data_IF_431394243580
#
_entry.id   IF_431394243580
#
_cell.length_a   1.000
_cell.length_b   1.000
_cell.length_c   1.000
_cell.angle_alpha   90.00
_cell.angle_beta   90.00
_cell.angle_gamma   90.00
#
_symmetry.space_group_name_H-M   'P 1'
#
loop_
_entity.id
_entity.type
_entity.pdbx_description
1 polymer ?
#
# COMPACT_ATOMS: atom_id res chain seq x y z
N UNK A 1 -0.43 -7.81 59.16
CA UNK A 1 -0.28 -6.27 58.76
C UNK A 1 1.25 -6.56 57.91
N UNK A 2 1.67 -6.40 56.91
CA UNK A 2 0.75 -5.78 55.53
C UNK A 2 1.12 -6.22 54.42
N UNK A 3 0.29 -6.51 54.17
CA UNK A 3 0.21 -7.23 51.99
C UNK A 3 0.35 -6.02 51.15
N UNK A 4 1.66 -5.26 51.50
CA UNK A 4 1.50 -4.35 50.52
C UNK A 4 2.82 -3.14 49.70
N UNK A 5 3.85 -4.28 49.50
CA UNK A 5 5.06 -3.84 49.27
C UNK A 5 5.40 -4.10 47.80
N UNK A 6 5.32 -4.86 47.42
CA UNK A 6 5.47 -5.34 45.86
C UNK A 6 4.25 -5.77 45.07
N UNK A 7 3.25 -4.38 44.80
CA UNK A 7 2.63 -4.17 43.75
C UNK A 7 3.34 -3.21 43.14
N UNK A 8 4.32 -2.55 43.09
CA UNK A 8 5.07 -1.31 43.35
C UNK A 8 6.56 -1.23 42.56
N UNK A 9 7.03 -2.26 41.74
CA UNK A 9 8.13 -2.01 41.04
C UNK A 9 7.60 -2.74 39.45
N UNK A 10 6.37 -3.28 39.31
CA UNK A 10 6.03 -3.41 37.84
C UNK A 10 5.36 -1.92 37.67
N UNK A 11 5.33 -0.71 39.16
CA UNK A 11 5.13 0.69 38.47
C UNK A 11 6.49 1.51 38.53
N UNK A 12 7.42 0.76 37.83
CA UNK A 12 8.67 1.71 37.82
C UNK A 12 9.52 2.03 36.31
N UNK A 13 8.95 1.33 35.39
CA UNK A 13 8.29 1.49 34.01
C UNK A 13 7.30 2.69 33.71
N UNK A 14 7.67 3.61 35.03
CA UNK A 14 7.20 4.48 34.86
C UNK A 14 7.89 6.00 35.23
N UNK A 15 8.80 5.73 35.01
CA UNK A 15 9.77 7.25 35.05
C UNK A 15 10.50 7.30 34.12
N UNK A 16 10.57 8.26 33.06
CA UNK A 16 11.09 8.65 32.00
C UNK A 16 10.21 9.80 31.68
N UNK A 17 10.82 11.57 31.52
CA UNK A 17 10.17 12.51 32.22
C UNK A 17 8.91 13.00 31.71
N UNK A 18 7.87 13.17 32.02
CA UNK A 18 6.96 14.30 31.93
C UNK A 18 7.33 15.00 32.46
N UNK A 19 7.20 16.27 31.84
CA UNK A 19 7.53 17.96 31.75
C UNK A 19 5.74 17.92 32.70
N UNK A 20 5.32 17.51 33.83
CA UNK A 20 4.60 17.86 34.68
C UNK A 20 4.76 19.61 35.01
N UNK A 21 4.32 20.37 33.63
CA UNK A 21 3.63 21.61 34.47
C UNK A 21 2.90 21.69 35.05
N UNK A 22 2.84 22.18 36.40
CA UNK A 22 2.35 22.22 37.48
C UNK A 22 1.26 22.84 37.26
N UNK A 23 0.12 22.07 37.06
CA UNK A 23 -0.74 22.30 37.01
C UNK A 23 -2.02 21.68 38.00
N UNK A 24 -2.57 22.32 39.05
CA UNK A 24 -3.28 21.93 39.46
C UNK A 24 -4.85 20.96 39.53
N UNK A 25 -4.89 19.86 39.58
CA UNK A 25 -6.21 18.90 39.41
C UNK A 25 -7.27 20.10 40.22
N UNK A 26 -7.84 20.65 39.41
CA UNK A 26 -9.00 21.25 39.64
C UNK A 26 -9.96 20.11 39.22
N UNK A 27 -10.72 19.44 40.07
CA UNK A 27 -12.24 18.89 40.21
C UNK A 27 -13.78 19.76 39.51
N UNK A 28 -13.06 20.29 38.85
CA UNK A 28 -14.68 21.58 38.30
C UNK A 28 -14.36 21.42 37.21
N UNK A 29 -15.40 20.53 36.45
CA UNK A 29 -15.91 20.45 35.24
C UNK A 29 -16.31 22.00 35.09
N UNK A 30 -16.01 21.98 34.04
CA UNK A 30 -16.43 23.67 33.24
C UNK A 30 -17.94 23.31 33.01
N UNK A 31 -17.64 24.18 33.94
CA UNK A 31 -19.92 24.48 33.40
C UNK A 31 -20.00 25.76 32.36
N UNK A 32 -20.43 25.44 31.57
CA UNK A 32 -20.69 26.33 29.87
C UNK A 32 -21.43 27.28 30.16
N UNK A 33 -21.24 28.37 30.22
CA UNK A 33 -22.03 29.97 29.40
C UNK A 33 -22.19 30.43 28.25
N UNK A 34 -22.81 31.21 27.58
CA UNK A 34 -23.08 31.56 26.44
C UNK A 34 -22.14 32.95 26.52
N UNK A 35 -21.48 33.23 27.25
CA UNK A 35 -20.07 33.90 27.07
C UNK A 35 -18.85 32.99 27.07
N UNK A 36 -17.69 33.75 26.58
CA UNK A 36 -16.42 32.70 26.07
C UNK A 36 -15.75 32.89 27.40
N UNK A 37 -15.78 31.63 27.86
CA UNK A 37 -14.56 31.30 29.07
C UNK A 37 -13.47 30.84 28.54
N UNK A 38 -11.93 31.16 29.34
CA UNK A 38 -11.08 30.54 29.81
C UNK A 38 -11.02 29.11 30.04
N UNK A 39 -10.59 28.08 29.29
CA UNK A 39 -10.30 27.16 29.54
C UNK A 39 -8.97 26.58 30.47
N UNK A 40 -8.86 26.16 31.49
CA UNK A 40 -7.60 25.92 32.31
C UNK A 40 -7.44 24.41 31.66
N UNK A 41 -5.88 24.27 31.32
CA UNK A 41 -4.84 23.15 30.44
C UNK A 41 -4.89 21.75 31.62
N UNK A 42 -6.00 21.03 31.12
CA UNK A 42 -6.29 19.84 31.87
C UNK A 42 -7.56 19.44 32.21
N UNK A 43 -8.63 20.56 32.14
CA UNK A 43 -9.73 20.06 32.18
C UNK A 43 -10.61 19.53 31.20
N UNK A 44 -11.43 18.56 31.44
CA UNK A 44 -11.80 18.04 29.93
C UNK A 44 -13.50 18.78 29.95
N UNK A 45 -13.48 19.21 28.40
CA UNK A 45 -14.55 19.97 28.18
C UNK A 45 -15.50 19.30 27.38
N UNK A 46 -16.86 19.17 28.15
CA UNK A 46 -18.16 18.63 27.23
C UNK A 46 -18.39 18.57 26.02
N UNK A 47 -18.61 17.38 25.14
CA UNK A 47 -18.88 18.02 23.87
C UNK A 47 -19.97 18.73 23.72
N UNK A 48 -20.15 19.39 22.28
CA UNK A 48 -21.15 20.42 21.89
C UNK A 48 -21.13 21.65 22.48
N UNK A 49 -19.84 22.45 22.27
CA UNK A 49 -19.45 23.87 23.15
C UNK A 49 -18.65 23.94 21.52
N UNK A 50 -18.95 25.63 21.34
CA UNK A 50 -17.67 26.27 20.85
C UNK A 50 -16.38 26.69 21.55
N UNK A 51 -15.56 26.00 20.88
CA UNK A 51 -14.15 25.61 21.64
C UNK A 51 -12.97 26.84 20.44
N UNK A 52 -12.72 27.96 20.67
CA UNK A 52 -11.40 28.55 20.13
C UNK A 52 -10.14 28.39 21.07
N UNK A 53 -8.82 28.16 19.98
CA UNK A 53 -7.31 28.08 20.72
C UNK A 53 -6.85 29.41 19.77
N UNK A 54 -6.65 30.51 20.92
CA UNK A 54 -5.24 31.29 20.41
C UNK A 54 -4.17 30.80 20.13
N UNK A 55 -3.44 30.46 19.29
CA UNK A 55 -1.97 30.24 19.25
C UNK A 55 -0.66 31.16 19.63
N UNK A 56 -1.17 32.31 19.96
CA UNK A 56 -0.36 33.48 19.88
C UNK A 56 -0.07 33.53 21.80
N UNK A 57 -1.22 33.43 22.41
CA UNK A 57 -1.40 33.40 23.86
C UNK A 57 -1.19 32.11 24.53
N UNK A 58 -1.55 31.18 23.76
CA UNK A 58 -1.64 29.66 24.56
C UNK A 58 -3.32 29.02 25.16
N UNK A 59 -4.16 30.37 24.75
CA UNK A 59 -4.99 30.44 25.83
C UNK A 59 -6.31 29.52 25.14
N UNK A 60 -6.92 28.55 25.79
CA UNK A 60 -8.24 28.15 25.09
C UNK A 60 -9.49 28.32 25.64
N UNK A 61 -10.26 28.89 24.85
CA UNK A 61 -12.28 29.54 25.75
C UNK A 61 -12.87 28.51 24.83
N UNK A 62 -14.09 28.97 25.59
CA UNK A 62 -15.54 27.76 25.25
C UNK A 62 -16.36 28.39 25.69
N UNK A 63 -17.65 28.64 24.55
CA UNK A 63 -18.76 29.12 24.93
C UNK A 63 -20.10 27.61 24.81
N UNK A 64 -21.60 28.16 25.28
CA UNK A 64 -22.24 27.12 24.61
C UNK A 64 -22.81 27.59 23.59
N UNK A 65 -23.23 27.36 22.58
CA UNK A 65 -23.96 26.84 20.94
C UNK A 65 -24.97 27.73 21.37
N UNK A 66 -25.10 28.98 19.90
CA UNK A 66 -26.50 29.77 20.42
C UNK A 66 -27.35 28.56 19.45
N UNK A 67 -28.80 28.86 19.39
CA UNK A 67 -29.84 27.71 18.64
C UNK A 67 -29.46 27.58 17.37
N UNK A 68 -29.23 29.15 16.71
CA UNK A 68 -29.03 29.22 15.12
C UNK A 68 -28.19 28.89 15.03
N UNK A 69 -26.75 28.62 15.88
CA UNK A 69 -25.75 27.39 15.27
C UNK A 69 -25.52 25.61 15.31
N UNK A 70 -27.20 25.33 15.85
CA UNK A 70 -27.11 24.15 16.14
C UNK A 70 -27.97 24.00 14.46
N UNK A 71 -28.72 24.43 13.88
CA UNK A 71 -29.05 24.28 12.76
C UNK A 71 -28.20 24.00 11.16
N UNK A 72 -27.08 24.58 11.38
CA UNK A 72 -26.31 24.26 10.62
C UNK A 72 -25.69 22.80 10.81
N UNK A 73 -25.47 22.28 12.22
CA UNK A 73 -25.29 21.12 12.67
C UNK A 73 -25.71 19.77 11.71
N UNK A 74 -27.24 19.67 11.99
CA UNK A 74 -28.21 18.85 12.05
C UNK A 74 -27.52 18.23 10.14
N UNK A 75 -27.75 19.53 9.64
CA UNK A 75 -27.58 19.06 8.34
C UNK A 75 -26.51 18.32 8.07
N UNK A 76 -25.63 18.16 9.22
CA UNK A 76 -24.20 17.52 8.59
C UNK A 76 -23.86 16.47 9.62
N UNK A 77 -24.62 16.12 10.33
CA UNK A 77 -24.08 15.13 12.00
C UNK A 77 -24.67 13.88 11.34
N UNK A 78 -25.39 13.85 10.45
CA UNK A 78 -25.88 12.06 9.70
C UNK A 78 -25.02 11.28 8.72
N UNK A 79 -24.18 11.50 9.11
CA UNK A 79 -22.92 10.67 8.56
C UNK A 79 -21.98 10.24 9.56
N UNK A 80 -21.60 8.84 9.90
CA UNK A 80 -21.39 7.68 11.00
C UNK A 80 -19.91 8.20 10.66
N UNK A 81 -19.36 8.41 11.99
CA UNK A 81 -17.86 9.04 12.74
C UNK A 81 -17.09 6.94 12.05
N UNK A 82 -16.55 7.35 11.13
CA UNK A 82 -15.74 6.22 11.01
C UNK A 82 -15.13 6.09 9.64
N UNK A 83 -14.21 7.34 9.06
CA UNK A 83 -13.09 7.42 8.40
C UNK A 83 -12.77 8.55 7.74
N UNK A 84 -11.27 8.69 8.44
CA UNK A 84 -10.72 9.71 7.75
C UNK A 84 -10.38 9.56 6.08
N UNK A 85 -11.27 10.55 5.78
CA UNK A 85 -10.97 10.09 4.34
C UNK A 85 -10.18 10.61 3.57
N UNK A 86 -9.16 10.60 2.86
CA UNK A 86 -7.89 11.22 2.37
C UNK A 86 -8.57 11.59 1.33
N UNK A 87 -8.23 13.33 1.42
CA UNK A 87 -8.57 14.12 0.08
C UNK A 87 -7.94 13.73 -0.96
N UNK A 88 -8.25 13.20 -2.30
CA UNK A 88 -7.06 12.69 -3.40
C UNK A 88 -6.82 13.76 -4.42
N UNK A 89 -6.79 14.73 -5.11
CA UNK A 89 -6.79 15.14 -6.23
C UNK A 89 -6.59 14.15 -7.38
N UNK A 90 -7.41 14.41 -8.63
CA UNK A 90 -7.65 13.54 -9.20
C UNK A 90 -6.98 14.20 -10.47
N UNK A 91 -6.33 13.81 -11.47
CA UNK A 91 -5.83 14.49 -12.94
C UNK A 91 -6.96 13.97 -13.39
N UNK A 92 -8.02 14.84 -14.64
CA UNK A 92 -9.04 13.84 -15.05
C UNK A 92 -8.58 14.06 -16.49
N UNK A 93 -7.04 13.76 -17.21
CA UNK A 93 -6.77 13.20 -18.09
C UNK A 93 -5.30 13.29 -17.61
N UNK A 94 -4.58 12.21 -17.96
CA UNK A 94 -3.27 12.24 -18.19
C UNK A 94 -2.75 12.88 -19.74
N UNK A 95 -2.98 14.30 -19.76
CA UNK A 95 -2.01 14.96 -20.37
C UNK A 95 -0.79 14.64 -20.17
N UNK A 96 -0.15 13.83 -21.41
CA UNK A 96 1.30 13.68 -21.83
C UNK A 96 1.86 15.66 -22.14
N UNK A 97 2.29 16.50 -21.45
CA UNK A 97 2.88 18.29 -21.90
C UNK A 97 4.50 17.67 -21.55
N UNK A 98 5.03 18.04 -23.18
CA UNK A 98 6.67 18.14 -23.46
C UNK A 98 6.54 19.42 -22.64
N UNK A 99 8.16 19.09 -22.17
CA UNK A 99 8.49 20.22 -21.40
C UNK A 99 9.10 21.29 -22.00
N UNK A 100 8.76 22.37 -21.40
CA UNK A 100 8.98 23.77 -21.97
C UNK A 100 9.61 24.12 -20.53
N UNK A 101 10.77 25.01 -20.24
CA UNK A 101 11.15 25.59 -19.00
C UNK A 101 10.48 26.93 -18.66
N UNK A 102 9.64 27.25 -18.25
CA UNK A 102 9.26 28.34 -17.02
C UNK A 102 10.51 28.95 -16.60
N UNK A 103 10.71 30.17 -16.95
CA UNK A 103 11.65 30.64 -16.24
C UNK A 103 11.23 31.80 -15.34
N UNK A 104 12.41 31.30 -13.84
CA UNK A 104 12.49 31.56 -12.82
C UNK A 104 12.93 33.30 -12.38
N UNK A 105 11.72 33.71 -12.63
CA UNK A 105 12.41 35.17 -11.89
C UNK A 105 12.23 35.35 -10.54
N UNK A 106 12.82 35.59 -9.65
CA UNK A 106 13.05 35.81 -8.17
C UNK A 106 12.26 37.74 -8.07
N UNK A 107 11.27 37.88 -7.73
CA UNK A 107 11.08 39.12 -7.53
C UNK A 107 11.73 39.56 -6.40
N UNK A 108 12.55 40.42 -6.14
CA UNK A 108 13.65 40.80 -5.08
C UNK A 108 12.23 41.50 -4.46
N UNK A 109 11.44 41.67 -4.00
CA UNK A 109 10.45 42.48 -3.55
C UNK A 109 10.53 42.26 -1.92
N UNK A 110 11.37 42.19 -1.26
CA UNK A 110 11.62 42.52 0.85
C UNK A 110 13.36 42.28 0.56
N UNK A 111 13.77 43.52 0.09
CA UNK A 111 15.09 43.86 0.74
C UNK A 111 15.21 45.18 1.38
N UNK A 112 14.20 45.80 2.35
CA UNK A 112 13.89 46.96 2.67
C UNK A 112 14.34 46.07 4.28
N UNK A 113 14.95 46.99 5.27
CA UNK A 113 15.38 46.94 6.58
C UNK A 113 14.41 47.39 7.20
N UNK A 114 14.25 46.22 8.24
CA UNK A 114 12.82 46.53 9.05
C UNK A 114 13.12 47.84 10.24
N UNK A 115 14.21 48.54 10.24
CA UNK A 115 14.39 50.06 10.66
C UNK A 115 13.59 50.92 9.85
N UNK A 116 13.78 51.17 8.60
CA UNK A 116 13.31 51.87 7.78
C UNK A 116 11.47 51.46 7.32
N UNK A 117 11.07 50.45 7.52
CA UNK A 117 9.88 50.06 7.59
C UNK A 117 9.10 50.63 9.01
N UNK A 118 9.92 50.42 10.39
CA UNK A 118 9.15 50.87 11.62
C UNK A 118 9.54 52.59 11.39
N UNK A 119 10.41 53.37 11.02
CA UNK A 119 10.32 54.71 10.84
C UNK A 119 9.02 55.51 9.99
N UNK A 120 8.90 54.85 8.51
CA UNK A 120 7.83 54.85 7.82
C UNK A 120 6.36 54.61 8.71
N UNK A 121 6.59 54.01 9.11
CA UNK A 121 4.78 53.10 9.92
C UNK A 121 4.69 54.73 10.90
N UNK A 122 5.97 54.74 11.65
CA UNK A 122 5.93 56.17 12.76
C UNK A 122 5.84 57.20 12.59
N UNK A 123 5.96 57.76 10.86
CA UNK A 123 5.62 58.89 10.28
C UNK A 123 4.18 58.91 9.96
N UNK A 124 3.54 57.59 9.46
CA UNK A 124 2.32 57.65 9.25
C UNK A 124 1.28 57.96 10.33
N UNK A 125 1.51 57.45 11.67
CA UNK A 125 0.53 57.40 12.99
C UNK A 125 0.60 59.12 13.15
N UNK A 126 2.08 59.45 13.41
CA UNK A 126 2.03 61.24 13.46
C UNK A 126 1.05 62.46 12.51
N UNK A 127 0.64 61.99 11.36
CA UNK A 127 0.27 62.92 10.23
C UNK A 127 -1.91 62.34 10.43
N UNK A 128 -2.08 61.79 11.43
CA UNK A 128 -3.07 61.20 11.85
C UNK A 128 -3.93 62.38 12.32
N UNK A 129 -4.70 63.31 11.61
CA UNK A 129 -5.49 64.74 12.03
C UNK A 129 -5.60 65.74 10.92
N UNK A 130 -6.00 65.98 10.36
CA UNK A 130 -5.81 66.94 8.84
C UNK A 130 -5.67 66.96 7.86
N UNK A 131 -6.22 66.16 6.79
CA UNK A 131 -5.45 66.77 5.05
C UNK A 131 -5.09 65.30 4.39
N UNK A 132 -5.95 64.39 4.58
CA UNK A 132 -5.28 63.27 3.57
C UNK A 132 -5.68 63.89 1.76
N UNK A 133 -4.24 63.69 1.12
CA UNK A 133 -4.22 64.52 -0.25
C UNK A 133 -5.24 63.81 -0.80
N UNK A 134 -5.82 63.98 -2.08
CA UNK A 134 -6.52 63.53 -3.07
C UNK A 134 -5.40 62.74 -3.27
N UNK A 135 -5.36 61.04 -3.73
CA UNK A 135 -4.55 60.04 -4.29
C UNK A 135 -4.63 60.62 -5.54
N UNK A 136 -3.36 61.10 -6.64
CA UNK A 136 -3.54 61.13 -7.87
C UNK A 136 -4.20 60.29 -8.39
N UNK A 137 -5.14 60.09 -9.37
CA UNK A 137 -5.85 58.94 -10.48
C UNK A 137 -4.59 57.66 -10.78
N UNK A 138 -3.28 58.42 -11.31
CA UNK A 138 -2.32 57.76 -11.79
C UNK A 138 -1.66 56.74 -11.24
N UNK A 139 -1.36 56.39 -9.71
CA UNK A 139 -0.91 55.84 -9.19
C UNK A 139 -1.78 54.68 -8.30
N UNK A 140 -3.36 54.89 -8.42
CA UNK A 140 -4.16 54.27 -8.13
C UNK A 140 -4.47 53.13 -9.45
N UNK A 141 -3.98 53.73 -10.75
CA UNK A 141 -4.26 53.19 -11.99
C UNK A 141 -2.87 52.48 -11.88
N UNK A 142 -1.82 52.74 -11.38
CA UNK A 142 -0.69 51.53 -11.85
C UNK A 142 -0.81 50.50 -10.38
N UNK A 143 -1.65 50.98 -9.30
CA UNK A 143 -1.95 49.36 -8.71
C UNK A 143 -2.70 48.96 -9.42
N UNK A 144 -3.84 49.13 -9.58
CA UNK A 144 -4.62 48.22 -9.91
C UNK A 144 -4.45 47.67 -11.63
N UNK A 145 -3.19 47.80 -11.74
CA UNK A 145 -2.85 47.52 -13.29
C UNK A 145 -1.61 45.81 -12.44
N UNK A 146 -0.69 46.60 -11.37
CA UNK A 146 0.05 44.99 -10.70
C UNK A 146 -0.66 44.53 -10.24
N UNK A 147 -2.11 44.74 -9.62
CA UNK A 147 -2.96 43.27 -9.20
C UNK A 147 -3.78 42.68 -9.93
N UNK A 148 -4.17 41.28 -9.85
CA UNK A 148 -5.12 41.24 -10.61
C UNK A 148 -6.31 41.18 -9.97
N UNK A 149 -7.43 41.49 -10.78
CA UNK A 149 -9.04 42.07 -10.48
C UNK A 149 -9.89 40.91 -9.40
N UNK A 150 -10.35 41.28 -8.16
CA UNK A 150 -11.23 39.98 -7.13
C UNK A 150 -12.04 39.47 -8.55
N UNK A 151 -12.62 39.67 -9.27
CA UNK A 151 -13.75 39.13 -10.10
C UNK A 151 -13.11 38.02 -10.47
N UNK A 152 -11.72 38.39 -11.34
CA UNK A 152 -10.77 37.53 -12.06
C UNK A 152 -10.10 36.49 -11.38
N UNK A 153 -9.51 36.91 -10.34
CA UNK A 153 -9.10 35.55 -9.14
C UNK A 153 -10.42 34.84 -8.99
N UNK A 154 -11.74 35.41 -8.60
CA UNK A 154 -12.52 34.63 -8.11
C UNK A 154 -12.74 33.37 -9.51
N UNK A 155 -13.42 34.08 -10.68
CA UNK A 155 -13.41 33.14 -12.04
C UNK A 155 -12.30 32.42 -12.21
N UNK A 156 -11.14 32.75 -11.73
CA UNK A 156 -9.82 31.55 -12.11
C UNK A 156 -10.04 30.82 -10.88
N UNK A 157 -10.30 31.42 -9.59
CA UNK A 157 -10.31 30.11 -8.75
C UNK A 157 -11.43 28.91 -8.96
N UNK A 158 -12.74 29.25 -9.36
CA UNK A 158 -13.78 28.46 -10.08
C UNK A 158 -13.52 27.76 -11.08
N UNK A 159 -12.26 28.39 -11.65
CA UNK A 159 -12.19 27.50 -12.76
C UNK A 159 -11.28 26.19 -12.17
N UNK A 160 -10.79 26.78 -11.46
CA UNK A 160 -9.63 25.87 -10.70
C UNK A 160 -10.60 25.35 -9.37
N UNK A 161 -11.62 25.29 -9.42
CA UNK A 161 -12.53 24.30 -8.41
C UNK A 161 -12.20 22.75 -8.88
N UNK A 162 -11.00 22.47 -8.11
CA UNK A 162 -10.65 21.20 -8.34
C UNK A 162 -11.81 20.52 -7.63
N UNK A 163 -12.32 19.39 -8.52
CA UNK A 163 -13.95 18.60 -7.66
C UNK A 163 -13.46 17.85 -6.67
N UNK A 164 -13.17 18.35 -5.25
CA UNK A 164 -12.66 17.83 -4.24
C UNK A 164 -13.80 16.88 -4.01
N UNK A 165 -13.55 15.54 -4.72
CA UNK A 165 -14.10 13.93 -4.16
C UNK A 165 -13.18 13.12 -3.30
N UNK A 166 -13.93 12.74 -2.45
CA UNK A 166 -13.55 11.41 -1.68
C UNK A 166 -12.99 10.06 -2.14
N UNK A 167 -11.79 9.69 -2.43
CA UNK A 167 -11.58 8.27 -2.46
C UNK A 167 -12.61 7.25 -3.24
N UNK A 168 -13.96 7.35 -1.90
CA UNK A 168 -14.63 6.44 -1.82
C UNK A 168 -15.77 7.01 -3.24
N UNK A 169 -15.71 8.50 -3.39
CA UNK A 169 -17.17 8.75 -4.59
C UNK A 169 -16.03 8.59 -5.45
N UNK A 170 -14.62 8.37 -5.96
CA UNK A 170 -14.28 8.22 -7.36
C UNK A 170 -14.34 6.91 -7.46
N UNK A 171 -14.03 6.15 -6.78
CA UNK A 171 -14.51 4.47 -6.64
C UNK A 171 -15.62 4.07 -7.53
N UNK A 172 -17.04 4.87 -6.78
CA UNK A 172 -18.65 5.05 -6.66
C UNK A 172 -18.62 5.01 -8.91
N UNK A 173 -17.93 6.16 -9.03
CA UNK A 173 -18.24 6.78 -9.90
C UNK A 173 -17.02 5.95 -11.02
N UNK A 174 -16.50 5.59 -11.32
CA UNK A 174 -15.57 4.23 -11.66
C UNK A 174 -16.48 2.95 -11.89
N UNK A 175 -17.24 2.43 -10.73
CA UNK A 175 -18.23 1.70 -10.70
C UNK A 175 -19.18 1.52 -11.65
N UNK A 176 -19.80 3.06 -11.97
CA UNK A 176 -20.92 3.31 -12.56
C UNK A 176 -20.26 3.55 -14.35
N UNK A 177 -19.10 4.42 -14.38
CA UNK A 177 -18.72 3.82 -15.70
C UNK A 177 -18.35 2.40 -16.16
N UNK A 178 -18.13 1.62 -15.50
CA UNK A 178 -17.40 0.03 -15.71
C UNK A 178 -18.80 -0.61 -16.15
N UNK A 179 -19.70 -0.32 -15.56
CA UNK A 179 -21.13 -1.08 -15.57
C UNK A 179 -21.88 -1.30 -17.16
N UNK A 180 -21.24 -0.02 -17.78
CA UNK A 180 -21.65 0.33 -19.29
C UNK A 180 -21.10 -1.48 -19.96
N UNK A 181 -19.76 -1.15 -19.68
CA UNK A 181 -19.06 -1.76 -20.45
C UNK A 181 -19.45 -3.53 -20.28
N UNK A 182 -19.74 -4.07 -19.13
CA UNK A 182 -19.74 -4.68 -18.52
C UNK A 182 -20.19 -6.17 -19.44
N UNK A 183 -21.32 -6.61 -20.47
CA UNK A 183 -21.98 -7.26 -21.14
C UNK A 183 -20.62 -7.16 -22.82
N UNK A 184 -20.56 -6.08 -22.73
CA UNK A 184 -19.42 -6.24 -24.38
C UNK A 184 -17.97 -7.04 -23.61
N UNK A 185 -17.74 -6.78 -22.30
CA UNK A 185 -16.01 -7.87 -21.57
C UNK A 185 -16.95 -9.08 -22.37
N UNK A 186 -17.71 -9.25 -21.38
CA UNK A 186 -18.39 -10.86 -21.68
C UNK A 186 -18.04 -11.87 -22.90
N UNK A 187 -19.20 -10.75 -23.87
CA UNK A 187 -19.23 -11.32 -25.05
C UNK A 187 -18.33 -11.22 -26.28
N UNK A 188 -17.30 -10.25 -25.53
CA UNK A 188 -16.07 -9.68 -26.83
C UNK A 188 -16.50 -8.97 -28.01
N UNK A 189 -17.55 -8.12 -27.59
CA UNK A 189 -18.15 -7.22 -28.54
C UNK A 189 -17.45 -5.63 -28.77
N UNK A 190 -16.30 -5.65 -27.71
CA UNK A 190 -16.03 -4.22 -27.53
C UNK A 190 -15.16 -3.77 -28.53
N UNK A 191 -15.40 -2.24 -28.95
CA UNK A 191 -14.89 -1.58 -30.00
C UNK A 191 -13.26 -1.02 -29.33
N UNK A 192 -12.45 -0.43 -29.93
CA UNK A 192 -11.03 -0.01 -29.64
C UNK A 192 -11.16 0.94 -28.76
N UNK A 193 -11.92 2.41 -28.40
CA UNK A 193 -12.56 3.07 -27.99
C UNK A 193 -13.11 2.45 -26.64
N UNK A 194 -14.17 1.91 -26.15
CA UNK A 194 -14.29 1.13 -25.04
C UNK A 194 -13.18 0.41 -24.47
N UNK A 195 -12.06 -0.32 -25.03
CA UNK A 195 -11.59 -0.85 -24.52
C UNK A 195 -9.97 -0.09 -24.03
N UNK A 196 -9.76 1.00 -24.73
CA UNK A 196 -9.58 2.34 -23.88
C UNK A 196 -10.30 2.52 -22.56
N UNK A 197 -11.09 2.92 -22.49
CA UNK A 197 -12.00 3.65 -21.74
C UNK A 197 -11.47 2.37 -20.37
N UNK A 198 -12.33 1.29 -20.72
CA UNK A 198 -11.97 0.09 -19.27
C UNK A 198 -10.78 0.28 -18.97
N UNK A 199 -9.77 0.41 -19.40
CA UNK A 199 -8.57 0.30 -19.34
C UNK A 199 -7.86 1.47 -18.28
N UNK A 200 -8.28 2.24 -18.67
CA UNK A 200 -8.36 3.68 -17.97
C UNK A 200 -8.99 3.63 -16.59
N UNK A 201 -10.54 3.04 -16.69
CA UNK A 201 -10.92 2.70 -15.58
C UNK A 201 -10.02 1.91 -14.44
N UNK A 202 -9.78 0.84 -15.06
CA UNK A 202 -9.22 -0.22 -13.94
C UNK A 202 -7.71 0.34 -13.68
N UNK A 203 -6.87 1.39 -14.52
CA UNK A 203 -5.85 1.95 -14.17
C UNK A 203 -6.16 2.62 -12.67
N UNK A 204 -7.24 3.75 -12.88
CA UNK A 204 -7.11 4.52 -11.83
C UNK A 204 -7.66 3.73 -10.99
N UNK A 205 -8.62 2.87 -10.99
CA UNK A 205 -8.79 1.90 -9.79
C UNK A 205 -8.33 1.22 -9.24
N UNK A 206 -7.04 0.97 -9.86
CA UNK A 206 -5.48 0.13 -8.77
C UNK A 206 -4.76 1.36 -8.30
N UNK A 207 -5.08 2.33 -8.80
CA UNK A 207 -3.73 3.90 -8.38
C UNK A 207 -4.74 3.89 -6.47
N UNK A 208 -5.82 4.04 -6.88
CA UNK A 208 -6.92 3.94 -5.59
C UNK A 208 -6.52 2.91 -4.48
N UNK A 209 -6.32 2.21 -4.72
CA UNK A 209 -6.60 0.87 -4.08
C UNK A 209 -5.03 0.17 -3.48
N UNK A 210 -4.33 0.58 -3.83
CA UNK A 210 -2.94 0.66 -2.97
C UNK A 210 -3.47 1.21 -1.37
N UNK A 211 -4.32 2.46 -1.38
CA UNK A 211 -4.61 2.31 -0.02
C UNK A 211 -5.19 1.50 0.57
N UNK A 212 -5.36 1.17 1.65
CA UNK A 212 -5.75 0.11 2.20
C UNK A 212 -7.00 -0.04 2.45
N UNK A 213 -7.55 1.10 2.60
CA UNK A 213 -9.19 1.26 3.45
C UNK A 213 -9.84 1.52 1.94
N UNK A 214 -9.21 2.25 0.89
CA UNK A 214 -9.91 2.36 -0.88
C UNK A 214 -10.11 0.67 -1.00
N UNK A 215 -9.43 -0.15 -0.84
CA UNK A 215 -9.41 -1.65 -1.23
C UNK A 215 -10.56 -2.62 -0.35
N UNK A 216 -10.52 -1.86 0.92
CA UNK A 216 -12.05 -2.28 1.95
C UNK A 216 -13.13 -1.61 1.41
N UNK A 217 -13.48 -0.49 0.56
CA UNK A 217 -14.05 0.14 0.30
C UNK A 217 -14.92 -0.64 -0.84
N UNK A 218 -13.86 -0.95 -2.09
CA UNK A 218 -13.98 -1.64 -3.46
C UNK A 218 -14.27 -3.24 -2.90
N UNK A 219 -13.59 -3.82 -2.13
CA UNK A 219 -14.33 -5.34 -1.61
C UNK A 219 -15.58 -5.22 -0.67
N UNK A 220 -16.16 -4.43 0.03
CA UNK A 220 -18.11 -4.21 0.33
C UNK A 220 -18.64 -3.60 -0.98
N UNK A 221 -18.29 -3.17 -1.46
CA UNK A 221 -18.89 -2.54 -3.01
C UNK A 221 -18.71 -3.69 -3.77
N UNK A 222 -18.23 -4.83 -3.24
CA UNK A 222 -18.32 -6.23 -4.47
C UNK A 222 -17.95 -6.05 -6.26
N UNK A 223 -16.70 -5.35 -5.82
CA UNK A 223 -15.77 -5.20 -6.75
C UNK A 223 -14.97 -5.86 -7.30
N UNK A 224 -14.68 -7.08 -6.79
CA UNK A 224 -14.15 -9.15 -7.03
C UNK A 224 -15.31 -9.16 -8.14
N UNK A 225 -16.75 -9.09 -8.09
CA UNK A 225 -17.84 -9.93 -8.30
C UNK A 225 -18.34 -8.39 -9.53
N UNK A 226 -18.18 -7.22 -9.08
CA UNK A 226 -18.82 -6.53 -10.53
C UNK A 226 -17.97 -5.94 -11.53
N UNK A 227 -16.42 -6.23 -11.23
CA UNK A 227 -15.36 -5.27 -12.05
C UNK A 227 -14.75 -6.86 -12.20
N UNK A 228 -13.60 -7.32 -11.65
CA UNK A 228 -12.78 -8.53 -12.08
C UNK A 228 -13.27 -9.58 -12.50
N UNK A 229 -14.41 -10.23 -11.85
CA UNK A 229 -15.14 -11.61 -12.10
C UNK A 229 -15.16 -11.21 -14.10
N UNK A 230 -16.08 -9.86 -14.16
CA UNK A 230 -16.62 -9.84 -15.71
C UNK A 230 -14.88 -9.96 -16.85
N UNK A 231 -14.28 -9.18 -16.39
CA UNK A 231 -12.75 -8.70 -16.86
C UNK A 231 -11.88 -10.13 -17.00
N UNK A 232 -12.06 -10.89 -15.72
CA UNK A 232 -11.64 -12.66 -16.19
C UNK A 232 -12.25 -13.61 -17.04
N UNK A 233 -13.00 -13.44 -17.46
CA UNK A 233 -14.45 -14.61 -17.63
C UNK A 233 -14.27 -13.73 -19.62
N UNK A 234 -13.87 -12.47 -19.41
CA UNK A 234 -13.41 -12.00 -21.18
C UNK A 234 -12.53 -12.51 -21.68
N UNK A 235 -12.82 -12.36 -23.35
CA UNK A 235 -11.74 -12.77 -24.28
C UNK A 235 -10.25 -11.64 -24.15
N UNK A 236 -10.45 -10.66 -23.98
CA UNK A 236 -9.02 -9.96 -23.91
C UNK A 236 -8.43 -9.79 -23.05
N UNK A 237 -7.13 -10.21 -23.41
CA UNK A 237 -6.06 -10.04 -22.60
C UNK A 237 -5.45 -9.48 -22.01
N UNK A 238 -5.31 -7.98 -22.51
CA UNK A 238 -4.92 -6.93 -21.32
C UNK A 238 -6.00 -6.12 -20.63
N UNK A 239 -7.55 -6.37 -20.90
CA UNK A 239 -8.15 -5.78 -19.81
C UNK A 239 -8.05 -7.63 -18.53
N UNK A 240 -7.96 -8.50 -19.45
CA UNK A 240 -7.34 -9.85 -18.07
C UNK A 240 -6.19 -9.16 -17.12
N UNK A 241 -4.88 -8.72 -17.95
CA UNK A 241 -3.29 -8.51 -17.30
C UNK A 241 -4.00 -7.26 -16.33
N UNK A 242 -4.78 -6.33 -16.72
CA UNK A 242 -5.35 -4.82 -15.81
C UNK A 242 -5.95 -5.34 -14.55
N UNK A 243 -6.94 -6.20 -14.95
CA UNK A 243 -8.00 -6.75 -13.98
C UNK A 243 -7.37 -7.43 -12.57
N UNK A 244 -6.50 -8.62 -13.45
CA UNK A 244 -5.26 -8.68 -12.33
C UNK A 244 -4.13 -8.09 -11.63
N UNK A 245 -3.86 -6.91 -12.16
CA UNK A 245 -3.08 -5.87 -11.69
C UNK A 245 -3.73 -5.47 -10.49
N UNK A 246 -5.01 -4.89 -10.74
CA UNK A 246 -6.13 -4.40 -9.60
C UNK A 246 -6.50 -5.22 -8.45
N UNK A 247 -6.87 -7.03 -9.14
CA UNK A 247 -7.15 -7.33 -7.66
C UNK A 247 -5.73 -7.80 -6.78
N UNK A 248 -4.34 -7.77 -7.06
CA UNK A 248 -3.69 -8.07 -6.48
C UNK A 248 -3.13 -6.70 -5.56
N UNK A 249 -3.25 -5.07 -6.07
CA UNK A 249 -3.24 -4.51 -5.40
C UNK A 249 -4.26 -4.23 -4.11
N UNK A 250 -5.65 -4.54 -4.69
CA UNK A 250 -6.19 -4.46 -3.57
C UNK A 250 -6.59 -5.60 -2.29
N UNK A 251 -5.55 -6.83 -2.52
CA UNK A 251 -5.68 -7.83 -1.36
C UNK A 251 -3.88 -7.92 -0.83
N UNK A 252 -3.50 -6.92 -1.66
CA UNK A 252 -1.54 -6.95 -1.41
C UNK A 252 -1.90 -6.46 0.99
N UNK A 253 -1.47 -6.98 1.08
CA UNK A 253 -0.99 -6.89 2.26
C UNK A 253 -1.97 -6.57 3.60
N UNK A 254 -3.73 -7.20 3.05
CA UNK A 254 -4.83 -7.01 3.75
C UNK A 254 -5.74 -7.71 3.19
N UNK A 255 -5.73 -8.77 4.91
CA UNK A 255 -5.98 -9.70 5.39
C UNK A 255 -7.98 -9.68 5.16
N UNK A 256 -8.46 -8.50 5.63
CA UNK A 256 -10.03 -8.29 4.99
C UNK A 256 -10.37 -9.07 3.57
N UNK A 257 -10.01 -8.12 2.68
CA UNK A 257 -9.84 -8.36 1.14
C UNK A 257 -9.32 -9.57 0.82
N UNK A 258 -8.58 -9.74 1.23
CA UNK A 258 -7.65 -11.70 0.78
C UNK A 258 -8.97 -12.27 1.32
N UNK A 259 -9.30 -12.66 2.54
CA UNK A 259 -10.66 -12.84 2.90
C UNK A 259 -11.55 -12.95 2.25
N UNK A 260 -11.82 -11.76 1.45
CA UNK A 260 -13.15 -11.57 0.19
C UNK A 260 -13.03 -12.28 -0.99
N UNK A 261 -11.71 -12.18 -1.19
CA UNK A 261 -11.22 -12.72 -2.34
C UNK A 261 -11.01 -14.49 -2.35
N UNK A 262 -10.57 -15.41 -1.50
CA UNK A 262 -11.21 -16.35 -0.96
C UNK A 262 -12.50 -16.94 -0.81
N UNK A 263 -13.52 -16.12 -0.07
CA UNK A 263 -15.07 -16.34 -0.05
C UNK A 263 -15.45 -16.16 -1.91
N UNK A 264 -14.45 -15.58 -2.61
CA UNK A 264 -14.75 -15.47 -4.09
C UNK A 264 -14.02 -16.48 -4.95
N UNK A 265 -13.60 -17.21 -4.49
CA UNK A 265 -12.51 -18.18 -5.18
C UNK A 265 -11.86 -18.12 -5.98
N UNK A 266 -11.14 -16.89 -5.84
CA UNK A 266 -10.04 -16.11 -6.68
C UNK A 266 -8.73 -16.94 -7.07
N UNK A 267 -8.84 -18.27 -5.80
CA UNK A 267 -7.68 -18.96 -5.64
C UNK A 267 -7.88 -20.01 -6.88
N UNK A 268 -8.54 -20.39 -6.84
CA UNK A 268 -9.16 -21.70 -7.58
C UNK A 268 -9.28 -21.02 -9.42
N UNK A 269 -9.61 -19.61 -9.66
CA UNK A 269 -9.71 -18.80 -10.82
C UNK A 269 -8.33 -18.64 -10.90
N UNK A 270 -7.81 -18.06 -10.28
CA UNK A 270 -6.12 -17.58 -10.98
C UNK A 270 -5.38 -18.99 -11.41
N UNK A 271 -5.53 -19.95 -10.20
CA UNK A 271 -4.71 -21.59 -10.74
C UNK A 271 -5.42 -21.76 -12.38
N UNK A 272 -6.54 -21.67 -12.48
CA UNK A 272 -7.18 -22.16 -13.65
C UNK A 272 -6.21 -21.01 -14.63
N UNK A 273 -6.46 -19.67 -14.09
CA UNK A 273 -5.85 -18.53 -15.66
C UNK A 273 -4.30 -18.75 -15.65
N UNK A 274 -3.45 -19.77 -14.87
CA UNK A 274 -2.26 -19.84 -14.68
C UNK A 274 -2.41 -21.26 -15.92
N UNK A 275 -2.76 -22.14 -15.76
CA UNK A 275 -3.12 -23.10 -16.81
C UNK A 275 -3.32 -23.31 -17.75
N UNK A 276 -4.35 -22.20 -18.21
CA UNK A 276 -5.04 -22.27 -19.53
C UNK A 276 -4.59 -21.02 -20.49
N UNK A 277 -4.23 -20.40 -19.63
CA UNK A 277 -3.64 -18.70 -20.16
C UNK A 277 -1.99 -18.88 -21.03
N UNK A 278 -1.52 -18.67 -22.72
CA UNK A 278 -0.23 -18.60 -22.60
C UNK A 278 0.05 -17.40 -22.90
N UNK A 279 -0.60 -15.87 -22.45
CA UNK A 279 0.19 -14.79 -22.31
C UNK A 279 1.70 -14.78 -21.29
N UNK A 280 2.72 -13.98 -21.43
CA UNK A 280 3.85 -13.82 -20.45
C UNK A 280 2.46 -13.49 -19.63
N UNK A 281 2.22 -11.71 -20.06
CA UNK A 281 1.64 -10.79 -19.32
C UNK A 281 0.64 -11.25 -18.54
N UNK A 282 -0.46 -11.89 -19.06
CA UNK A 282 -1.36 -12.04 -18.23
C UNK A 282 -1.31 -13.41 -17.28
N UNK A 283 0.00 -14.14 -17.41
CA UNK A 283 0.78 -15.33 -16.18
C UNK A 283 0.90 -14.19 -15.13
N UNK A 284 2.19 -13.13 -16.05
CA UNK A 284 2.93 -12.47 -14.84
C UNK A 284 1.98 -11.51 -13.89
N UNK A 285 0.91 -11.05 -14.22
CA UNK A 285 -0.23 -11.17 -13.14
C UNK A 285 -0.96 -11.52 -12.75
N UNK A 286 -1.43 -12.46 -13.14
CA UNK A 286 -2.00 -13.67 -12.42
C UNK A 286 -1.36 -14.08 -10.96
N UNK A 287 0.36 -14.10 -11.42
CA UNK A 287 1.41 -14.64 -10.34
C UNK A 287 1.38 -13.12 -9.20
N UNK A 288 1.47 -12.18 -9.85
CA UNK A 288 0.94 -10.88 -8.87
C UNK A 288 0.01 -11.06 -7.71
N UNK A 289 -1.12 -11.32 -8.57
CA UNK A 289 -2.42 -11.18 -7.87
C UNK A 289 -2.38 -12.84 -6.77
N UNK A 290 -2.04 -13.93 -7.04
CA UNK A 290 -2.08 -14.86 -6.05
C UNK A 290 -1.24 -14.56 -5.06
N UNK A 291 0.42 -14.35 -5.63
CA UNK A 291 1.16 -13.63 -4.36
C UNK A 291 1.07 -12.96 -3.53
N UNK A 292 0.16 -11.84 -3.90
CA UNK A 292 -0.73 -10.73 -2.84
C UNK A 292 -2.09 -11.83 -2.26
N UNK A 293 -2.32 -12.60 -2.66
CA UNK A 293 -3.67 -13.14 -1.87
C UNK A 293 -3.01 -14.23 -1.14
N UNK A 294 -1.93 -15.20 -1.17
CA UNK A 294 -1.80 -16.31 -0.40
C UNK A 294 -0.39 -15.73 0.56
N UNK A 295 0.56 -14.86 0.17
CA UNK A 295 1.52 -14.39 1.71
C UNK A 295 0.83 -13.93 2.41
N UNK A 296 1.42 -14.47 3.53
CA UNK A 296 0.96 -13.72 5.32
C UNK A 296 -0.42 -14.49 5.26
N UNK A 297 -1.35 -15.27 4.53
CA UNK A 297 -2.35 -15.76 4.99
C UNK A 297 -2.52 -16.93 4.72
N UNK A 298 -2.58 -17.92 5.54
CA UNK A 298 -2.65 -19.50 5.87
C UNK A 298 -3.98 -20.45 5.39
N UNK A 299 -4.69 -19.33 5.58
CA UNK A 299 -6.18 -20.24 4.72
C UNK A 299 -6.14 -19.93 3.55
N UNK A 300 -5.79 -18.97 2.73
CA UNK A 300 -5.26 -19.44 0.84
C UNK A 300 -3.91 -19.63 0.91
N UNK A 301 -3.24 -20.05 1.60
CA UNK A 301 -2.14 -21.24 1.05
C UNK A 301 -3.12 -22.84 1.13
N UNK A 302 -3.68 -22.67 2.42
CA UNK A 302 -4.43 -24.24 2.25
C UNK A 302 -5.21 -24.05 1.34
N UNK A 303 -5.72 -23.24 0.63
CA UNK A 303 -6.79 -23.54 -0.14
C UNK A 303 -6.40 -23.47 -1.93
N UNK A 304 -5.28 -23.18 -1.78
CA UNK A 304 -3.87 -23.05 -2.76
C UNK A 304 -3.21 -24.26 -3.52
N UNK A 305 -2.98 -24.95 -2.05
CA UNK A 305 -2.13 -26.03 -1.56
C UNK A 305 -3.48 -27.40 -2.02
N UNK A 306 -4.53 -27.34 -1.71
CA UNK A 306 -5.32 -28.12 -1.72
C UNK A 306 -5.96 -28.69 -3.13
N UNK A 307 -5.87 -26.88 -4.06
CA UNK A 307 -5.95 -26.91 -5.20
C UNK A 307 -5.02 -27.17 -6.74
N UNK A 308 -4.17 -28.03 -6.21
CA UNK A 308 -3.03 -28.39 -7.08
C UNK A 308 -2.26 -27.32 -7.16
N UNK A 309 -1.46 -26.20 -6.28
CA UNK A 309 -1.24 -25.04 -6.45
C UNK A 309 0.57 -25.71 -6.66
N UNK A 310 1.04 -26.29 -6.23
CA UNK A 310 2.41 -26.49 -5.91
C UNK A 310 2.64 -27.77 -7.17
N UNK A 311 1.42 -28.45 -7.55
CA UNK A 311 1.75 -29.24 -8.56
C UNK A 311 2.03 -28.40 -9.85
N UNK A 312 1.26 -27.49 -10.19
CA UNK A 312 1.03 -26.10 -11.20
C UNK A 312 2.40 -25.59 -11.02
N UNK A 313 2.86 -24.86 -9.94
CA UNK A 313 4.27 -24.16 -9.97
C UNK A 313 5.23 -25.33 -10.44
N UNK A 314 5.29 -26.39 -9.86
CA UNK A 314 6.23 -27.20 -10.99
C UNK A 314 6.34 -27.54 -12.13
N UNK A 315 4.72 -27.42 -13.05
CA UNK A 315 4.64 -27.66 -14.64
C UNK A 315 5.63 -26.27 -14.87
N UNK A 316 5.30 -25.12 -13.85
CA UNK A 316 5.46 -23.38 -14.54
C UNK A 316 7.16 -23.46 -14.58
N UNK A 317 8.27 -24.39 -14.07
CA UNK A 317 9.49 -24.73 -13.84
C UNK A 317 10.00 -25.06 -15.02
N UNK A 318 9.16 -26.09 -15.84
CA UNK A 318 9.22 -26.53 -17.57
C UNK A 318 8.97 -25.33 -18.03
N UNK A 319 8.10 -25.78 -18.06
CA UNK A 319 7.13 -25.57 -19.27
C UNK A 319 7.02 -23.64 -19.54
N UNK A 320 7.56 -22.63 -19.07
CA UNK A 320 7.52 -21.10 -19.24
C UNK A 320 8.78 -20.52 -19.17
N UNK A 321 8.26 -19.27 -19.33
CA UNK A 321 9.90 -18.54 -19.97
C UNK A 321 10.18 -18.03 -18.46
N UNK A 322 11.51 -17.84 -18.46
CA UNK A 322 12.33 -17.37 -17.36
C UNK A 322 11.47 -16.14 -16.11
N UNK A 323 11.02 -15.42 -16.51
CA UNK A 323 10.39 -14.37 -16.07
C UNK A 323 9.33 -14.70 -14.96
N UNK A 324 8.52 -15.74 -15.95
CA UNK A 324 7.69 -16.49 -15.08
C UNK A 324 7.91 -17.85 -14.04
N UNK A 325 8.94 -18.56 -14.50
CA UNK A 325 9.85 -19.31 -13.23
C UNK A 325 10.52 -18.49 -12.00
N UNK A 326 10.93 -17.32 -12.31
CA UNK A 326 11.31 -16.41 -11.24
C UNK A 326 10.06 -16.47 -10.25
N UNK A 327 9.67 -15.82 -10.64
CA UNK A 327 7.75 -15.22 -10.08
C UNK A 327 7.47 -16.67 -9.09
N UNK A 328 7.23 -17.98 -9.68
CA UNK A 328 7.21 -18.60 -8.81
C UNK A 328 8.15 -19.28 -7.65
N UNK A 329 9.71 -18.63 -8.44
CA UNK A 329 10.78 -19.73 -7.48
C UNK A 329 10.88 -18.85 -6.19
N UNK A 330 10.80 -17.24 -6.36
CA UNK A 330 10.35 -16.20 -5.39
C UNK A 330 9.63 -16.26 -4.61
N UNK A 331 8.09 -16.73 -4.80
CA UNK A 331 6.74 -16.78 -4.30
C UNK A 331 6.71 -17.56 -3.40
N UNK A 332 8.01 -19.54 -3.59
CA UNK A 332 8.06 -21.04 -2.73
C UNK A 332 9.13 -20.47 -1.87
N UNK A 333 10.14 -19.42 -1.99
CA UNK A 333 10.62 -19.21 -1.25
C UNK A 333 9.99 -17.85 0.28
N UNK A 334 8.91 -17.19 -0.43
CA UNK A 334 8.93 -15.76 0.34
C UNK A 334 8.10 -16.75 1.85
N UNK A 335 7.10 -17.64 1.00
CA UNK A 335 6.24 -18.73 1.80
C UNK A 335 6.85 -19.75 2.67
N UNK A 336 7.93 -20.49 2.35
CA UNK A 336 9.03 -21.02 3.41
C UNK A 336 9.54 -19.88 4.16
N UNK A 337 10.43 -18.92 4.28
CA UNK A 337 10.85 -17.66 4.75
C UNK A 337 9.63 -17.58 5.70
N UNK A 338 8.18 -17.48 5.22
CA UNK A 338 7.40 -16.74 6.32
C UNK A 338 6.92 -18.03 7.04
N UNK A 339 7.40 -19.61 7.42
CA UNK A 339 7.33 -20.17 7.90
C UNK A 339 8.54 -20.14 9.22
N UNK A 340 9.63 -19.90 8.12
CA UNK A 340 10.81 -20.83 9.39
C UNK A 340 10.62 -18.77 10.10
N UNK A 341 10.39 -17.64 9.66
CA UNK A 341 10.31 -16.92 10.58
C UNK A 341 9.17 -16.82 12.28
N UNK A 342 8.14 -18.12 11.95
CA UNK A 342 7.63 -18.35 12.38
C UNK A 342 8.31 -18.41 14.34
N UNK A 343 9.48 -18.71 14.30
CA UNK A 343 10.24 -19.05 15.58
C UNK A 343 10.80 -17.99 16.15
N UNK A 344 10.67 -17.08 15.20
CA UNK A 344 11.49 -15.47 16.03
C UNK A 344 9.97 -14.55 16.06
N UNK A 345 9.00 -15.23 16.70
CA UNK A 345 7.78 -14.60 17.48
C UNK A 345 8.30 -14.34 19.18
N UNK A 346 8.08 -13.39 19.42
CA UNK A 346 8.63 -13.01 20.96
C UNK A 346 7.13 -13.51 21.54
N UNK A 347 6.03 -13.52 21.16
CA UNK A 347 4.65 -13.53 21.85
C UNK A 347 4.50 -14.95 22.10
N UNK A 348 4.63 -15.67 22.54
CA UNK A 348 4.27 -17.37 22.86
C UNK A 348 2.92 -17.51 22.31
N UNK A 349 2.45 -16.96 22.84
CA UNK A 349 0.69 -17.22 22.48
C UNK A 349 0.03 -16.78 21.00
N UNK A 350 0.72 -15.58 20.55
CA UNK A 350 0.59 -15.52 18.98
C UNK A 350 1.28 -15.99 18.25
N UNK A 351 2.62 -16.97 18.39
CA UNK A 351 3.37 -17.97 18.03
C UNK A 351 2.56 -19.06 17.57
N UNK A 352 2.11 -19.56 19.04
CA UNK A 352 1.32 -21.14 19.17
C UNK A 352 0.31 -20.99 17.84
N UNK A 353 -0.79 -19.64 17.86
CA UNK A 353 -1.81 -19.11 16.95
C UNK A 353 -1.45 -19.35 15.79
N UNK A 354 0.14 -18.78 15.03
CA UNK A 354 0.08 -18.71 13.84
C UNK A 354 0.76 -20.68 13.23
N UNK A 355 1.67 -20.98 14.38
CA UNK A 355 2.07 -22.26 13.94
C UNK A 355 0.71 -23.20 13.65
N UNK A 356 -0.37 -23.12 14.56
CA UNK A 356 -1.56 -23.89 14.28
C UNK A 356 -2.26 -23.56 12.87
N UNK A 357 -2.13 -22.70 12.24
CA UNK A 357 -2.80 -21.99 11.50
C UNK A 357 -1.69 -22.21 10.39
N UNK A 358 -0.68 -21.78 10.04
CA UNK A 358 0.41 -22.80 9.18
C UNK A 358 0.25 -24.34 8.53
N UNK A 359 0.49 -24.77 10.06
CA UNK A 359 0.24 -26.15 10.25
C UNK A 359 -0.62 -27.23 8.98
N UNK A 360 -2.05 -26.43 9.24
CA UNK A 360 -2.97 -26.63 7.94
C UNK A 360 -2.93 -26.73 6.91
N UNK A 361 -1.79 -25.63 6.09
CA UNK A 361 -0.97 -25.40 4.66
C UNK A 361 -0.03 -25.95 5.01
N UNK A 362 0.20 -27.87 4.81
CA UNK A 362 1.55 -28.68 4.53
C UNK A 362 2.30 -28.54 3.60
N UNK A 363 2.61 -27.44 3.00
CA UNK A 363 3.50 -26.35 1.86
C UNK A 363 4.73 -27.82 1.84
N UNK A 364 5.42 -27.92 3.04
CA UNK A 364 6.67 -28.79 3.15
C UNK A 364 6.85 -30.24 2.02
N UNK A 365 5.72 -30.66 2.76
CA UNK A 365 5.25 -31.63 1.97
C UNK A 365 4.92 -31.85 0.72
N UNK A 366 4.52 -31.29 0.33
CA UNK A 366 3.68 -30.66 -1.31
C UNK A 366 5.18 -30.46 -2.06
N UNK A 367 5.79 -29.84 -1.86
CA UNK A 367 6.86 -29.43 -2.01
C UNK A 367 7.72 -30.79 -2.60
N UNK A 368 8.29 -31.84 -1.72
CA UNK A 368 8.72 -33.07 -1.89
C UNK A 368 8.51 -33.83 -3.17
N UNK A 369 7.21 -33.77 -3.76
CA UNK A 369 6.69 -34.51 -4.89
C UNK A 369 7.31 -34.13 -6.22
N UNK A 370 7.23 -33.06 -6.91
CA UNK A 370 7.45 -32.64 -8.34
C UNK A 370 7.96 -31.44 -8.08
N UNK A 371 8.06 -30.73 -7.28
CA UNK A 371 8.65 -29.46 -7.07
C UNK A 371 10.34 -29.16 -6.75
N UNK A 372 10.56 -30.09 -5.66
CA UNK A 372 12.03 -30.11 -5.71
C UNK A 372 12.49 -30.91 -6.64
N UNK A 373 12.30 -31.65 -7.73
CA UNK A 373 12.71 -32.76 -8.73
C UNK A 373 12.50 -31.69 -9.92
N UNK A 374 12.25 -30.70 -10.14
CA UNK A 374 11.96 -29.78 -11.30
C UNK A 374 12.81 -28.71 -10.99
N UNK A 375 12.61 -28.21 -9.48
CA UNK A 375 13.76 -26.99 -9.39
C UNK A 375 15.30 -27.31 -9.51
N UNK A 376 15.43 -28.29 -9.11
CA UNK A 376 16.64 -28.97 -9.14
C UNK A 376 17.13 -29.81 -10.56
N UNK A 377 16.41 -30.23 -11.26
CA UNK A 377 16.64 -30.35 -12.87
C UNK A 377 16.86 -28.58 -13.87
N UNK A 378 16.28 -27.53 -13.53
CA UNK A 378 16.04 -26.44 -13.84
C UNK A 378 17.75 -25.82 -13.55
N UNK A 379 18.09 -25.64 -12.31
CA UNK A 379 19.19 -25.66 -11.74
C UNK A 379 20.43 -26.38 -12.61
N UNK A 380 20.73 -27.26 -12.22
CA UNK A 380 22.00 -28.22 -13.05
C UNK A 380 21.49 -27.98 -14.71
N UNK A 381 20.53 -27.58 -15.23
CA UNK A 381 20.59 -27.38 -16.79
C UNK A 381 21.00 -25.64 -16.87
N UNK A 382 20.56 -25.39 -16.42
CA UNK A 382 21.27 -23.70 -16.84
C UNK A 382 22.39 -23.57 -15.99
N UNK A 383 22.94 -24.26 -14.97
CA UNK A 383 24.58 -24.35 -14.79
C UNK A 383 25.47 -24.66 -15.93
N UNK A 384 25.20 -26.03 -16.09
CA UNK A 384 25.87 -26.14 -17.14
C UNK A 384 25.53 -25.55 -18.53
N UNK A 385 24.28 -24.76 -18.93
CA UNK A 385 24.61 -23.94 -20.08
C UNK A 385 25.70 -22.43 -19.81
N UNK A 386 25.03 -22.12 -18.91
CA UNK A 386 26.24 -21.11 -17.71
C UNK A 386 27.81 -21.32 -18.34
N UNK A 387 28.36 -22.55 -17.70
CA UNK A 387 29.42 -22.96 -17.66
C UNK A 387 30.18 -22.98 -19.12
N UNK A 388 29.33 -23.47 -19.98
CA UNK A 388 29.67 -23.98 -21.30
C UNK A 388 29.41 -22.45 -22.56
N UNK A 389 29.03 -22.10 -22.60
CA UNK A 389 28.69 -20.67 -22.83
C UNK A 389 28.46 -19.13 -22.38
N UNK A 390 28.48 -19.10 -21.48
CA UNK A 390 28.44 -17.98 -20.66
C UNK A 390 27.35 -17.03 -21.18
N UNK A 391 26.27 -17.91 -21.26
CA UNK A 391 24.86 -16.46 -21.98
C UNK A 391 23.54 -16.74 -21.22
N UNK A 392 23.57 -17.29 -19.61
CA UNK A 392 22.30 -17.13 -18.96
C UNK A 392 22.26 -15.90 -18.33
N UNK A 393 21.17 -15.19 -17.96
CA UNK A 393 20.63 -14.24 -17.34
C UNK A 393 21.66 -14.20 -15.79
N UNK A 394 22.00 -13.46 -15.26
CA UNK A 394 22.96 -13.23 -14.07
C UNK A 394 22.06 -13.50 -13.04
N UNK A 395 20.65 -12.81 -12.88
CA UNK A 395 19.17 -12.38 -12.42
C UNK A 395 18.59 -13.83 -11.88
N UNK A 396 18.49 -14.71 -13.09
CA UNK A 396 17.97 -15.91 -12.92
C UNK A 396 18.89 -16.89 -12.25
N UNK A 397 19.71 -17.02 -12.77
CA UNK A 397 21.07 -17.92 -11.78
C UNK A 397 20.76 -17.65 -10.24
N UNK A 398 21.04 -16.37 -9.79
CA UNK A 398 21.20 -15.83 -8.95
C UNK A 398 19.72 -15.92 -7.97
N UNK A 399 18.51 -15.89 -8.95
CA UNK A 399 17.25 -16.34 -7.85
C UNK A 399 17.17 -18.02 -7.92
N UNK A 400 17.34 -19.02 -8.67
CA UNK A 400 17.59 -20.52 -8.74
C UNK A 400 18.47 -20.83 -7.65
N UNK A 401 19.62 -20.14 -7.36
CA UNK A 401 20.78 -20.48 -6.37
C UNK A 401 19.84 -19.81 -5.14
N UNK A 402 19.05 -19.17 -4.82
CA UNK A 402 18.48 -18.44 -4.24
C UNK A 402 17.38 -19.61 -3.56
N UNK A 403 16.45 -19.85 -4.41
CA UNK A 403 15.34 -21.11 -4.31
C UNK A 403 15.61 -22.41 -4.01
N UNK A 404 17.02 -22.95 -4.62
CA UNK A 404 17.47 -24.13 -4.14
C UNK A 404 18.15 -23.63 -2.45
N UNK A 405 18.91 -22.47 -2.13
CA UNK A 405 19.33 -22.66 -0.89
C UNK A 405 17.97 -22.81 0.05
N UNK A 406 17.29 -21.96 -0.09
CA UNK A 406 15.27 -21.67 0.65
C UNK A 406 14.93 -23.35 0.97
N UNK A 407 14.64 -24.02 -0.29
CA UNK A 407 14.29 -25.16 -0.09
C UNK A 407 15.02 -26.68 0.10
N UNK A 408 16.19 -26.69 0.23
CA UNK A 408 17.11 -27.65 0.78
C UNK A 408 16.92 -27.95 1.77
N UNK A 409 17.14 -27.29 3.52
CA UNK A 409 15.96 -28.33 4.21
C UNK A 409 15.10 -29.38 4.17
N UNK A 410 14.08 -28.80 3.15
CA UNK A 410 12.96 -29.38 2.92
C UNK A 410 13.39 -30.78 1.30
N UNK A 411 14.18 -30.24 0.60
CA UNK A 411 14.23 -31.38 -0.29
C UNK A 411 15.76 -31.86 -0.64
N UNK A 412 16.26 -31.86 0.39
CA UNK A 412 18.15 -32.72 0.39
C UNK A 412 17.79 -33.98 0.51
N UNK A 413 16.81 -34.65 0.96
CA UNK A 413 17.12 -36.16 0.86
C UNK A 413 16.79 -36.92 -0.61
N UNK A 414 16.03 -36.21 -1.44
CA UNK A 414 15.34 -36.87 -2.31
C UNK A 414 16.77 -36.32 -3.23
N UNK A 415 17.47 -34.69 -3.45
CA UNK A 415 18.71 -34.35 -4.13
C UNK A 415 19.69 -35.12 -4.29
N UNK A 416 20.05 -36.20 -2.89
CA UNK A 416 20.94 -36.84 -3.06
C UNK A 416 21.28 -38.41 -3.86
N UNK A 417 20.13 -38.32 -4.34
CA UNK A 417 19.71 -39.23 -5.40
C UNK A 417 20.63 -38.84 -6.54
N UNK A 418 20.73 -37.32 -7.15
CA UNK A 418 21.19 -36.71 -8.06
C UNK A 418 22.90 -36.79 -8.30
N UNK A 419 23.52 -37.92 -9.13
CA UNK A 419 25.06 -37.53 -9.47
C UNK A 419 25.31 -36.85 -9.71
N UNK A 420 24.65 -35.68 -10.55
CA UNK A 420 25.15 -34.37 -11.22
C UNK A 420 25.30 -33.45 -10.35
N UNK A 421 24.69 -33.70 -9.31
CA UNK A 421 24.29 -32.04 -8.59
C UNK A 421 25.87 -31.17 -7.97
N UNK A 422 26.35 -32.64 -7.42
CA UNK A 422 27.61 -32.52 -6.17
C UNK A 422 28.64 -31.79 -6.86
N UNK A 423 29.05 -32.74 -7.99
CA UNK A 423 29.87 -31.82 -9.23
C UNK A 423 29.78 -30.14 -9.40
N UNK A 424 28.59 -30.42 -9.60
CA UNK A 424 28.43 -28.44 -10.70
C UNK A 424 28.26 -27.71 -9.01
N UNK A 425 27.99 -28.20 -8.01
CA UNK A 425 28.28 -27.30 -6.55
C UNK A 425 29.83 -27.22 -6.27
N UNK A 426 30.52 -28.23 -6.43
CA UNK A 426 31.95 -28.43 -6.20
C UNK A 426 32.64 -27.18 -7.34
N UNK A 427 32.53 -27.08 -8.84
CA UNK A 427 32.95 -26.04 -9.77
C UNK A 427 32.42 -24.86 -8.47
N UNK A 428 30.83 -24.78 -8.85
CA UNK A 428 30.50 -23.35 -8.22
C UNK A 428 31.30 -23.03 -7.17
N UNK A 429 31.83 -23.81 -5.86
CA UNK A 429 32.24 -23.63 -4.68
C UNK A 429 33.84 -23.09 -5.30
N UNK A 430 34.59 -24.09 -5.81
CA UNK A 430 35.76 -23.78 -6.64
C UNK A 430 36.36 -22.17 -7.24
N UNK A 431 34.92 -21.73 -7.32
CA UNK A 431 34.99 -20.33 -8.28
C UNK A 431 34.52 -19.14 -7.33
N UNK A 432 34.33 -19.39 -5.80
CA UNK A 432 33.50 -18.70 -5.17
C UNK A 432 32.29 -17.83 -5.99
N UNK A 433 31.68 -18.69 -6.66
CA UNK A 433 30.06 -18.18 -7.04
C UNK A 433 29.00 -18.78 -6.61
N UNK A 434 28.11 -17.96 -6.37
CA UNK A 434 26.86 -18.18 -5.75
C UNK A 434 27.10 -18.66 -4.13
N UNK A 435 27.77 -17.70 -3.56
CA UNK A 435 28.12 -18.48 -1.80
C UNK A 435 26.50 -19.02 -1.17
N UNK A 436 25.50 -18.65 -1.51
CA UNK A 436 24.40 -19.38 -0.75
C UNK A 436 24.19 -20.70 -0.98
N UNK A 437 24.94 -20.91 -2.16
CA UNK A 437 24.66 -22.64 -2.46
C UNK A 437 25.65 -23.76 -1.64
N UNK A 438 26.89 -23.22 -1.39
CA UNK A 438 27.51 -23.67 -0.41
C UNK A 438 26.80 -24.97 0.68
N UNK A 439 25.95 -24.32 1.65
CA UNK A 439 25.26 -24.56 2.79
C UNK A 439 24.47 -25.78 1.68
N UNK A 440 23.77 -25.93 0.65
CA UNK A 440 23.43 -27.05 -0.09
C UNK A 440 24.58 -27.96 -0.16
N UNK A 441 25.83 -27.64 -0.58
CA UNK A 441 26.99 -28.95 -0.69
C UNK A 441 27.58 -29.37 0.57
N UNK A 442 27.55 -28.61 1.46
CA UNK A 442 27.61 -28.92 2.69
C UNK A 442 26.47 -30.21 3.56
N UNK A 443 25.57 -29.94 3.08
CA UNK A 443 24.47 -30.35 4.08
C UNK A 443 24.27 -32.13 2.56
N UNK A 444 24.22 -31.84 1.81
CA UNK A 444 24.73 -33.11 1.21
C UNK A 444 25.94 -34.13 1.22
N UNK A 445 26.80 -33.49 1.37
CA UNK A 445 27.94 -34.06 2.24
C UNK A 445 28.54 -34.56 3.63
N UNK A 446 27.51 -34.09 4.48
CA UNK A 446 27.09 -34.13 5.74
C UNK A 446 27.01 -35.52 6.77
N UNK A 447 25.81 -36.38 5.81
CA UNK A 447 25.72 -37.80 5.73
C UNK A 447 26.37 -38.72 5.26
N UNK A 448 27.05 -38.40 4.17
CA UNK A 448 27.96 -39.38 3.54
C UNK A 448 29.38 -39.80 4.88
N UNK A 449 29.18 -39.59 5.92
CA UNK A 449 30.40 -39.86 6.76
C UNK A 449 29.49 -40.21 7.76
N UNK A 450 28.11 -40.49 7.71
CA UNK A 450 28.07 -41.01 9.18
C UNK A 450 26.90 -42.96 8.99
N UNK A 451 27.11 -43.15 7.68
CA UNK A 451 27.27 -44.16 7.17
C UNK A 451 28.04 -45.50 6.77
N UNK A 452 29.47 -44.78 6.86
CA UNK A 452 30.89 -45.28 6.83
C UNK A 452 31.68 -45.68 7.75
#
# INVERSE_FOLDING_TARGET
MRIHANMIILTCLLLLPAVFGNGEKNETTFVPTREWQTVKKGTPIPGGLHVRHNFQTGVTEAKLMDNEDVEEKDSNENLNSSNTSSLTLHPEKAIFEDKDPVPTEKSDLFNHPIEELKARLKKIKQDSGENIPELDDEHTQQIKKKFRDYETLKKEFKALEINITTDAGLISSYFQKFQVHKNGITMGTLTTAETEEILDILYNLEYLLHHIDNAKVFADMQGMSKIISPCLNGTNNEIKAEALRLLGAAVQSNPKVQLKALESDFVQKLLHILSTNNKVKVKSRCLFALSALIRQFPAAQKVWIDHGGVEIFGKILIDDPLPIQMKVMTLIDDLIIERQNLQDITDTKQQQLKIKAYATADIEKKLTYEYCNHLINLMISSFKIDLDERTINYEFLETISNSVSTVAPICINQWRERDELLPILNVLHTFNRHENLHVVRDMLLKNSHDEL
#
